data_IF_912226772782
#
_entry.id   IF_912226772782
#
_cell.length_a   1.000
_cell.length_b   1.000
_cell.length_c   1.000
_cell.angle_alpha   90.00
_cell.angle_beta   90.00
_cell.angle_gamma   90.00
#
_symmetry.space_group_name_H-M   'P 1'
#
loop_
_entity.id
_entity.type
_entity.pdbx_description
1 polymer ?
#
# COMPACT_ATOMS: atom_id res chain seq x y z
N UNK A 1 19.67 20.50 3.15
CA UNK A 1 19.46 19.22 4.01
C UNK A 1 19.12 18.65 3.48
N UNK A 2 19.22 17.22 3.38
CA UNK A 2 18.55 15.94 3.05
C UNK A 2 17.58 15.30 3.37
N UNK A 3 16.59 15.02 2.70
CA UNK A 3 15.65 13.68 3.71
C UNK A 3 15.79 12.71 2.20
N UNK A 4 15.01 11.54 2.87
CA UNK A 4 15.04 9.83 1.82
C UNK A 4 13.43 9.63 2.31
N UNK A 5 12.57 9.78 1.69
CA UNK A 5 11.22 9.75 1.74
C UNK A 5 11.16 7.71 1.54
N UNK A 6 10.27 7.08 2.28
CA UNK A 6 10.03 5.84 2.18
C UNK A 6 8.86 5.45 2.33
N UNK A 7 7.67 4.60 1.93
CA UNK A 7 6.40 4.23 1.97
C UNK A 7 6.12 2.67 2.17
N UNK A 8 5.20 2.55 2.39
CA UNK A 8 4.41 1.24 1.78
C UNK A 8 5.85 0.06 2.27
N UNK A 9 5.99 -0.17 3.42
CA UNK A 9 6.79 -1.10 3.60
C UNK A 9 6.03 -2.32 4.72
N UNK A 10 4.46 -2.46 4.64
CA UNK A 10 3.87 -3.39 4.88
C UNK A 10 4.33 -4.54 5.89
N UNK A 11 4.92 -3.72 7.23
CA UNK A 11 5.62 -4.96 7.89
C UNK A 11 4.52 -5.84 8.77
N UNK A 12 4.27 -7.04 8.38
CA UNK A 12 3.15 -8.28 8.66
C UNK A 12 2.47 -8.13 7.39
N UNK A 13 2.69 -7.90 6.31
CA UNK A 13 1.69 -8.04 5.01
C UNK A 13 1.45 -9.69 4.71
N UNK A 14 -0.08 -9.57 4.49
CA UNK A 14 -0.41 -10.78 4.40
C UNK A 14 0.10 -11.33 3.29
N UNK A 15 0.12 -10.83 2.29
CA UNK A 15 0.99 -11.59 1.45
C UNK A 15 2.50 -12.18 1.80
N UNK A 16 3.29 -11.85 3.26
CA UNK A 16 4.24 -12.55 3.32
C UNK A 16 5.80 -11.92 2.70
N UNK A 17 5.48 -10.89 1.82
CA UNK A 17 6.26 -10.21 1.10
C UNK A 17 6.83 -8.90 1.49
N UNK A 18 6.88 -8.43 2.83
CA UNK A 18 6.93 -7.34 3.74
C UNK A 18 9.05 -7.36 3.10
N UNK A 19 9.35 -6.29 2.06
CA UNK A 19 10.79 -6.46 1.04
C UNK A 19 11.99 -6.44 1.85
N UNK A 20 11.46 -5.27 3.39
CA UNK A 20 13.01 -4.80 4.53
C UNK A 20 12.50 -5.73 5.46
N UNK A 21 12.20 -6.50 5.64
CA UNK A 21 12.59 -7.60 6.21
C UNK A 21 13.54 -8.42 6.37
N UNK A 22 13.98 -8.61 4.87
CA UNK A 22 15.42 -9.52 4.21
C UNK A 22 15.94 -8.41 4.49
N UNK A 23 17.26 -9.20 4.65
CA UNK A 23 18.39 -8.32 5.01
C UNK A 23 19.01 -8.24 3.33
N UNK A 24 18.69 -8.75 2.32
CA UNK A 24 19.30 -8.17 0.95
C UNK A 24 18.63 -6.69 0.51
N UNK A 25 16.83 -6.55 0.87
CA UNK A 25 16.66 -5.28 0.53
C UNK A 25 17.34 -4.53 1.17
N UNK A 26 17.58 -4.68 2.77
CA UNK A 26 18.28 -4.18 3.75
C UNK A 26 19.71 -3.47 3.36
N UNK A 27 20.41 -4.04 2.59
CA UNK A 27 21.67 -3.62 2.63
C UNK A 27 21.81 -3.26 1.02
N UNK A 28 20.17 -2.41 0.24
CA UNK A 28 20.28 -2.41 -0.61
C UNK A 28 19.69 -0.65 -0.27
N UNK A 29 19.06 -0.55 0.56
CA UNK A 29 18.53 0.80 1.11
C UNK A 29 19.91 1.58 2.09
N UNK A 30 20.55 0.64 3.16
CA UNK A 30 21.46 1.54 3.93
C UNK A 30 22.59 2.17 3.32
N UNK A 31 23.05 2.11 1.64
CA UNK A 31 23.96 2.92 1.50
C UNK A 31 23.31 4.33 1.27
N UNK A 32 22.00 4.65 0.94
CA UNK A 32 21.21 5.90 0.77
C UNK A 32 21.05 6.28 1.91
N UNK A 33 21.15 6.12 3.12
CA UNK A 33 21.29 6.59 4.60
C UNK A 33 22.14 7.68 5.19
N UNK A 34 23.47 7.18 4.34
CA UNK A 34 24.32 7.85 4.75
C UNK A 34 24.78 9.28 4.86
N UNK A 35 24.20 9.83 3.65
CA UNK A 35 24.57 11.52 3.16
C UNK A 35 22.86 12.04 3.31
N UNK A 36 22.52 11.48 4.13
CA UNK A 36 20.53 11.87 4.58
C UNK A 36 20.53 12.46 5.91
N UNK A 37 19.76 13.57 6.08
CA UNK A 37 20.05 14.23 7.45
C UNK A 37 18.28 13.78 8.33
N UNK A 38 17.82 12.99 7.25
CA UNK A 38 16.06 12.80 7.83
C UNK A 38 15.08 11.69 6.75
N UNK A 39 15.02 10.64 7.87
CA UNK A 39 13.76 9.75 6.75
C UNK A 39 12.41 10.38 7.33
N UNK A 40 11.50 10.26 6.28
CA UNK A 40 10.26 10.39 6.47
C UNK A 40 9.95 9.02 6.08
N UNK A 41 9.26 8.59 7.19
CA UNK A 41 8.29 7.59 6.71
C UNK A 41 6.77 7.31 6.69
N UNK A 42 6.51 7.69 5.03
CA UNK A 42 5.67 8.02 4.28
C UNK A 42 4.17 7.06 4.25
N UNK A 43 3.93 6.62 5.54
CA UNK A 43 2.22 5.42 5.74
C UNK A 43 3.19 4.09 4.82
N UNK A 44 1.72 3.42 5.72
CA UNK A 44 1.46 1.62 5.70
C UNK A 44 3.05 1.08 6.00
N UNK A 45 4.00 2.22 7.04
CA UNK A 45 4.94 1.48 8.13
C UNK A 45 4.64 -0.09 8.27
N UNK A 46 3.08 -0.42 8.98
CA UNK A 46 2.68 -1.53 9.51
C UNK A 46 1.47 -2.62 8.75
N UNK A 47 1.47 -3.74 8.23
CA UNK A 47 0.27 -3.67 7.61
C UNK A 47 -0.98 -4.08 9.16
N UNK A 48 -1.52 -2.76 9.86
CA UNK A 48 -2.27 -3.43 10.64
C UNK A 48 -3.98 -3.95 10.84
N UNK A 49 -4.04 -3.67 9.64
CA UNK A 49 -5.61 -3.82 9.08
C UNK A 49 -5.73 -5.33 8.88
N UNK A 50 -4.33 -6.42 8.75
CA UNK A 50 -4.49 -7.55 8.93
C UNK A 50 -3.29 -8.83 9.31
N UNK A 51 -2.26 -8.32 9.95
CA UNK A 51 -1.56 -8.02 10.92
C UNK A 51 -1.83 -7.78 12.36
N UNK A 52 -1.54 -9.14 13.43
CA UNK A 52 -1.48 -8.24 14.30
C UNK A 52 -0.37 -7.66 14.89
N UNK A 53 -0.88 -6.96 15.56
CA UNK A 53 0.65 -5.79 15.72
C UNK A 53 1.75 -6.36 16.48
N UNK A 54 1.54 -6.93 17.57
CA UNK A 54 2.52 -7.64 18.05
C UNK A 54 3.73 -8.32 16.55
N UNK A 55 2.85 -8.84 15.77
CA UNK A 55 3.92 -9.66 14.54
C UNK A 55 4.33 -8.39 13.72
N UNK A 56 3.21 -8.12 13.29
CA UNK A 56 3.87 -6.55 12.49
C UNK A 56 4.81 -5.41 12.90
N UNK A 57 5.17 -5.41 14.45
CA UNK A 57 6.33 -4.66 14.94
C UNK A 57 7.45 -5.50 15.23
N UNK A 58 7.21 -6.79 15.41
CA UNK A 58 8.58 -8.08 15.16
C UNK A 58 9.30 -7.97 13.68
N UNK A 59 8.41 -7.64 13.27
CA UNK A 59 8.54 -8.04 11.63
C UNK A 59 9.66 -7.04 11.24
N UNK A 60 9.41 -5.63 11.26
CA UNK A 60 10.07 -4.47 11.22
C UNK A 60 11.38 -4.28 12.37
N UNK A 61 11.76 -5.06 12.61
CA UNK A 61 13.13 -5.30 13.62
C UNK A 61 14.30 -5.03 12.73
N UNK A 62 14.31 -5.49 11.74
CA UNK A 62 15.69 -4.93 11.00
C UNK A 62 15.77 -4.03 10.62
N UNK A 63 14.58 -2.82 10.08
CA UNK A 63 14.64 -1.97 9.10
C UNK A 63 14.81 -0.96 10.34
N UNK A 64 14.12 -0.91 11.48
CA UNK A 64 14.31 -0.13 12.61
C UNK A 64 15.59 0.05 13.38
N UNK A 65 16.59 -1.27 13.45
CA UNK A 65 17.66 -1.39 13.89
C UNK A 65 18.96 -0.79 12.99
N UNK A 66 18.65 -0.61 11.42
CA UNK A 66 19.35 0.05 10.44
C UNK A 66 19.26 1.79 10.46
N UNK A 67 17.73 1.91 11.02
CA UNK A 67 17.48 3.38 11.05
C UNK A 67 18.17 3.76 12.35
N UNK A 68 18.28 3.36 13.49
CA UNK A 68 19.00 3.66 14.72
C UNK A 68 20.27 3.83 14.37
N UNK A 69 20.50 2.60 13.69
CA UNK A 69 22.35 2.91 13.42
C UNK A 69 22.67 4.21 12.47
N UNK A 70 21.89 4.53 11.15
CA UNK A 70 22.61 5.21 10.43
C UNK A 70 21.80 6.62 10.75
N UNK A 71 20.78 7.04 11.44
CA UNK A 71 20.35 8.21 12.13
C UNK A 71 21.06 8.79 13.44
N UNK A 72 21.59 8.56 14.29
CA UNK A 72 22.35 8.99 15.11
C UNK A 72 22.65 10.12 15.12
N UNK A 73 21.77 11.04 15.88
CA UNK A 73 21.88 12.44 15.79
C UNK A 73 20.78 13.35 14.52
N UNK A 74 20.56 12.49 14.38
CA UNK A 74 19.24 12.64 12.74
C UNK A 74 17.72 12.22 13.19
N UNK A 75 16.79 12.74 12.16
CA UNK A 75 15.53 12.89 12.59
C UNK A 75 14.92 11.86 11.54
N UNK A 76 14.15 10.84 12.16
CA UNK A 76 12.90 10.32 11.57
C UNK A 76 11.75 10.88 11.80
N UNK A 77 10.48 11.02 10.39
CA UNK A 77 9.61 11.74 10.68
C UNK A 77 8.49 10.59 10.32
N UNK A 78 7.54 10.34 11.09
CA UNK A 78 6.54 9.21 10.86
C UNK A 78 5.29 9.58 10.37
N UNK A 79 4.80 9.42 9.44
CA UNK A 79 3.56 9.94 8.39
C UNK A 79 2.64 9.00 8.76
N UNK A 80 1.41 8.50 9.01
CA UNK A 80 0.80 7.11 9.13
C UNK A 80 0.04 7.30 7.73
N UNK A 81 -0.16 6.04 7.45
CA UNK A 81 -0.60 5.62 6.24
C UNK A 81 -1.80 5.15 6.70
N UNK A 82 -2.98 4.55 5.75
CA UNK A 82 -4.08 3.74 6.26
C UNK A 82 -4.33 2.67 6.99
N UNK A 83 -3.23 1.98 6.41
CA UNK A 83 -2.56 0.62 7.47
C UNK A 83 -1.79 0.85 8.88
N UNK A 84 -1.57 2.03 8.95
CA UNK A 84 -1.18 2.75 10.82
C UNK A 84 -2.22 3.23 11.22
N UNK A 85 -3.49 3.47 10.30
CA UNK A 85 -4.38 4.67 11.01
C UNK A 85 -5.24 4.38 11.93
N UNK A 86 -5.09 2.83 12.99
CA UNK A 86 -5.04 3.01 14.44
C UNK A 86 -4.20 3.17 15.72
N UNK A 87 -2.63 3.90 15.12
CA UNK A 87 -2.35 4.44 15.77
C UNK A 87 -2.40 5.94 16.02
N UNK A 88 -3.10 6.51 14.97
CA UNK A 88 -3.79 7.76 15.16
C UNK A 88 -4.98 7.81 15.84
N UNK A 89 -5.72 6.97 15.57
CA UNK A 89 -6.91 7.02 16.54
C UNK A 89 -6.54 6.67 17.92
N UNK A 90 -5.88 6.01 18.16
CA UNK A 90 -5.32 5.67 19.59
C UNK A 90 -4.50 7.05 20.02
N UNK A 91 -3.81 7.54 19.52
CA UNK A 91 -3.31 9.20 19.84
C UNK A 91 -4.44 10.49 19.82
N UNK A 92 -5.61 10.01 19.59
CA UNK A 92 -6.28 10.87 19.54
C UNK A 92 -7.20 10.41 20.47
N UNK A 93 -7.02 9.33 21.20
CA UNK A 93 -8.37 8.64 22.84
C UNK A 93 -7.25 9.19 23.14
N UNK A 94 -6.17 9.12 23.52
CA UNK A 94 -5.34 9.47 24.18
C UNK A 94 -4.79 11.00 25.04
N UNK A 95 -5.09 11.72 24.38
CA UNK A 95 -5.27 12.98 23.98
C UNK A 95 -6.61 13.19 24.49
N UNK A 96 -8.11 13.03 24.06
CA UNK A 96 -8.81 13.22 24.85
C UNK A 96 -8.97 12.17 26.30
N UNK A 97 -8.65 11.47 26.52
CA UNK A 97 -8.42 11.02 27.60
C UNK A 97 -7.78 11.39 28.60
N UNK A 98 -7.09 12.01 28.85
CA UNK A 98 -5.79 13.39 29.12
C UNK A 98 -6.43 14.78 29.33
N UNK A 99 -7.52 15.05 28.44
CA UNK A 99 -7.87 16.07 28.69
C UNK A 99 -9.14 15.96 29.37
N UNK A 100 -10.26 15.07 29.74
CA UNK A 100 -11.24 14.72 30.45
C UNK A 100 -10.36 14.45 31.84
N UNK A 101 -9.39 13.72 31.82
CA UNK A 101 -8.77 13.31 33.26
C UNK A 101 -8.03 14.58 33.90
N UNK A 102 -7.54 15.42 33.35
CA UNK A 102 -6.81 16.42 33.29
C UNK A 102 -7.28 18.03 33.69
N UNK A 103 -8.87 18.33 33.18
CA UNK A 103 -8.99 19.47 32.06
C UNK A 103 -8.27 20.15 31.92
N UNK A 104 -6.95 19.92 31.43
CA UNK A 104 -5.83 20.18 30.55
C UNK A 104 -6.40 20.78 28.72
N UNK A 105 -5.55 21.93 28.15
CA UNK A 105 -6.09 22.12 26.78
C UNK A 105 -5.71 20.69 25.97
N UNK A 106 -6.14 20.85 24.98
CA UNK A 106 -5.64 19.38 24.11
C UNK A 106 -4.24 19.73 23.92
N UNK A 107 -3.91 21.35 23.48
CA UNK A 107 -2.45 21.19 23.37
C UNK A 107 -1.47 20.61 24.86
N UNK A 108 -1.51 21.21 25.43
CA UNK A 108 -1.15 20.14 26.75
C UNK A 108 -1.09 19.20 26.68
N UNK A 109 -2.04 18.81 26.89
CA UNK A 109 -2.47 16.72 26.40
C UNK A 109 -1.59 16.45 25.42
N UNK A 110 -1.38 17.19 24.54
CA UNK A 110 -0.63 16.43 23.61
C UNK A 110 0.86 16.66 24.03
N UNK A 111 1.40 17.59 24.63
CA UNK A 111 2.96 17.48 24.94
C UNK A 111 2.81 16.33 25.28
N UNK A 112 2.53 15.60 26.23
CA UNK A 112 2.31 14.26 27.03
C UNK A 112 2.30 13.31 26.41
N UNK A 113 1.79 13.24 25.05
CA UNK A 113 1.52 11.97 24.39
C UNK A 113 3.20 10.88 24.66
N UNK A 114 4.13 11.37 24.24
CA UNK A 114 5.62 10.68 24.24
C UNK A 114 5.34 10.24 25.33
N UNK A 115 4.45 10.48 26.61
CA UNK A 115 4.74 9.32 27.94
C UNK A 115 3.63 8.25 27.78
N UNK A 116 2.01 8.62 26.78
CA UNK A 116 1.08 8.17 27.23
C UNK A 116 0.99 7.13 25.94
N UNK A 117 1.77 7.05 24.79
CA UNK A 117 0.86 6.98 23.72
C UNK A 117 2.10 5.69 23.36
N UNK A 118 1.44 4.26 23.34
CA UNK A 118 2.31 3.23 23.14
C UNK A 118 3.14 3.01 21.95
N UNK A 119 2.71 3.72 20.89
CA UNK A 119 3.45 3.80 19.58
C UNK A 119 5.02 4.55 19.62
N UNK A 120 4.63 5.78 20.25
CA UNK A 120 6.09 6.76 20.39
C UNK A 120 6.78 6.33 21.46
N UNK A 121 6.28 5.82 22.62
CA UNK A 121 7.42 4.98 23.13
C UNK A 121 8.10 3.35 22.81
N UNK A 122 7.45 2.78 21.85
CA UNK A 122 8.08 1.89 20.81
C UNK A 122 9.05 2.51 20.21
N UNK A 123 8.87 3.39 19.39
CA UNK A 123 9.76 4.08 18.37
C UNK A 123 10.85 4.75 19.05
N UNK A 124 10.43 5.49 20.22
CA UNK A 124 11.79 6.39 21.35
C UNK A 124 12.53 5.16 21.45
N UNK A 125 12.29 4.16 22.17
CA UNK A 125 12.70 3.14 22.71
C UNK A 125 13.61 2.25 21.58
N UNK A 126 12.98 1.80 20.29
CA UNK A 126 13.62 1.46 19.25
C UNK A 126 14.49 2.21 18.40
N UNK A 127 14.62 3.49 18.41
CA UNK A 127 15.49 4.17 17.79
C UNK A 127 16.07 5.41 18.68
N UNK A 128 16.71 4.80 19.77
CA UNK A 128 17.35 5.40 20.98
C UNK A 128 18.56 6.56 19.79
N UNK A 129 18.43 7.84 20.81
CA UNK A 129 19.48 8.90 19.68
C UNK A 129 18.75 9.04 18.36
N UNK A 130 17.70 8.80 17.67
CA UNK A 130 17.58 9.83 16.85
C UNK A 130 16.24 10.38 17.12
N UNK A 131 16.16 11.68 16.93
CA UNK A 131 14.52 12.40 17.06
C UNK A 131 13.36 12.03 16.05
N UNK A 132 12.46 11.76 17.16
CA UNK A 132 11.48 10.96 16.36
C UNK A 132 10.29 11.69 16.26
N UNK A 133 9.57 12.08 15.16
CA UNK A 133 8.73 13.22 14.98
C UNK A 133 7.24 12.74 14.14
N UNK A 134 6.16 13.27 14.98
CA UNK A 134 5.02 11.87 14.70
C UNK A 134 4.46 13.17 13.76
N UNK A 135 3.42 13.05 12.35
CA UNK A 135 2.85 14.05 11.59
C UNK A 135 1.64 13.01 10.98
N UNK A 136 0.52 13.84 10.61
CA UNK A 136 -0.67 13.38 10.18
C UNK A 136 -1.59 14.59 9.92
N UNK A 137 -2.23 14.68 8.28
CA UNK A 137 -1.70 13.54 6.90
C UNK A 137 -0.71 14.33 6.80
N UNK A 138 -0.43 15.33 7.23
CA UNK A 138 0.83 15.49 5.89
C UNK A 138 1.84 16.18 6.91
N UNK A 139 3.10 16.43 6.03
CA UNK A 139 4.59 16.99 6.20
C UNK A 139 4.92 17.80 5.44
N UNK A 140 5.59 18.91 6.04
CA UNK A 140 6.59 19.46 4.77
C UNK A 140 8.13 19.45 5.23
N UNK A 141 8.78 19.37 3.93
CA UNK A 141 10.12 18.99 4.27
C UNK A 141 10.80 20.17 2.64
N UNK A 142 11.15 20.91 3.33
CA UNK A 142 12.18 21.62 1.69
C UNK A 142 11.33 22.23 0.59
N UNK A 143 9.95 23.22 1.44
CA UNK A 143 8.92 23.28 0.49
C UNK A 143 8.42 22.22 -0.04
N UNK A 144 8.35 20.79 -0.15
CA UNK A 144 7.67 19.94 -0.39
C UNK A 144 6.62 19.35 0.14
N UNK A 145 5.51 19.29 0.36
CA UNK A 145 4.58 18.26 0.87
C UNK A 145 4.60 16.85 0.68
N UNK A 146 4.56 16.43 1.72
CA UNK A 146 4.72 14.83 1.74
C UNK A 146 3.11 14.44 2.64
N UNK A 147 2.58 13.29 1.81
CA UNK A 147 1.60 12.77 2.24
C UNK A 147 1.44 11.13 1.82
N UNK A 148 0.50 10.63 2.63
CA UNK A 148 0.67 8.90 2.09
C UNK A 148 -0.98 8.98 1.10
N UNK A 149 -1.35 9.22 0.93
CA UNK A 149 -2.45 9.42 -0.17
C UNK A 149 -3.61 8.77 -0.41
N UNK A 150 -3.87 7.64 0.97
CA UNK A 150 -4.67 7.25 1.20
C UNK A 150 -6.31 8.13 1.08
N UNK A 151 -6.16 9.40 0.84
CA UNK A 151 -7.92 9.65 0.82
C UNK A 151 -8.03 9.69 -1.17
N UNK A 152 -7.37 9.36 -2.00
CA UNK A 152 -7.59 9.57 -3.59
C UNK A 152 -8.41 8.45 -3.62
N UNK A 153 -8.71 7.08 -2.47
CA UNK A 153 -10.00 6.54 -2.66
C UNK A 153 -11.22 6.24 -2.90
N UNK A 154 -11.65 7.60 -2.15
CA UNK A 154 -12.89 8.25 -2.79
C UNK A 154 -13.40 8.90 -3.85
N UNK A 155 -12.07 9.03 -4.80
CA UNK A 155 -12.02 9.18 -5.89
C UNK A 155 -11.36 8.37 -7.24
N UNK A 156 -10.96 7.23 -7.11
CA UNK A 156 -10.86 6.58 -7.79
C UNK A 156 -11.65 5.98 -8.38
N UNK A 157 -11.48 5.77 -9.58
CA UNK A 157 -12.50 4.96 -10.83
C UNK A 157 -11.91 3.42 -10.47
N UNK A 158 -13.54 2.86 -9.90
CA UNK A 158 -13.12 1.37 -9.26
C UNK A 158 -12.81 0.50 -10.08
N UNK A 159 -11.35 0.01 -10.43
CA UNK A 159 -11.13 -1.12 -11.20
C UNK A 159 -11.69 -2.43 -10.33
N UNK A 160 -12.83 -2.97 -10.64
CA UNK A 160 -13.41 -3.82 -9.82
C UNK A 160 -14.87 -4.25 -10.12
N UNK A 161 -15.83 -5.13 -9.75
CA UNK A 161 -16.88 -6.13 -9.95
C UNK A 161 -17.62 -4.88 -9.30
N UNK A 162 -19.18 -5.15 -10.44
CA UNK A 162 -19.94 -4.08 -10.07
C UNK A 162 -20.97 -4.35 -8.65
N UNK A 163 -20.20 -5.47 -7.83
CA UNK A 163 -20.20 -5.60 -6.06
C UNK A 163 -19.72 -5.11 -5.16
N UNK A 164 -18.11 -4.92 -5.79
CA UNK A 164 -17.79 -4.11 -5.16
C UNK A 164 -17.73 -2.42 -4.94
N UNK A 165 -17.99 -2.34 -6.40
CA UNK A 165 -18.35 -0.83 -6.51
C UNK A 165 -20.06 -0.25 -5.46
N UNK A 166 -20.77 -1.29 -5.16
CA UNK A 166 -21.66 -1.07 -4.82
C UNK A 166 -21.63 -1.08 -2.92
N UNK A 167 -21.18 -2.07 -2.72
CA UNK A 167 -20.20 -2.44 -1.54
C UNK A 167 -19.98 -1.38 -0.78
N UNK A 168 -18.34 -0.37 -1.20
CA UNK A 168 -17.98 0.58 -1.09
C UNK A 168 -18.69 1.98 -1.07
N UNK A 169 -19.57 1.72 -2.38
CA UNK A 169 -20.61 3.36 -2.15
C UNK A 169 -21.47 3.15 -0.95
N UNK A 170 -22.07 1.61 -0.69
CA UNK A 170 -22.96 1.96 0.65
C UNK A 170 -21.83 2.28 2.09
N UNK A 171 -20.68 1.94 2.36
CA UNK A 171 -20.24 1.85 3.60
C UNK A 171 -19.52 3.83 2.97
N UNK A 172 -19.50 4.18 2.17
CA UNK A 172 -19.38 5.59 2.29
C UNK A 172 -20.48 6.90 2.48
N UNK A 173 -21.70 6.09 1.85
CA UNK A 173 -23.26 6.35 2.19
C UNK A 173 -23.00 6.80 3.90
N UNK A 174 -22.55 5.73 4.41
CA UNK A 174 -22.79 5.45 5.56
C UNK A 174 -22.30 6.67 6.55
N UNK A 175 -20.75 6.94 6.52
CA UNK A 175 -19.47 7.12 7.08
C UNK A 175 -19.80 8.96 6.74
N UNK A 176 -20.95 9.19 5.52
CA UNK A 176 -20.89 10.33 5.26
C UNK A 176 -22.75 11.35 5.61
N UNK A 177 -23.40 9.92 6.13
CA UNK A 177 -24.50 10.61 6.50
C UNK A 177 -25.36 10.49 5.03
N UNK A 178 -24.94 9.91 4.29
CA UNK A 178 -26.24 9.83 2.83
C UNK A 178 -25.23 11.53 1.92
N UNK A 179 -24.27 12.31 2.35
CA UNK A 179 -23.80 13.29 1.75
C UNK A 179 -23.04 12.55 0.53
N UNK A 180 -22.67 13.36 -0.54
CA UNK A 180 -21.66 12.53 -1.89
C UNK A 180 -20.55 12.20 -1.77
N UNK A 181 -19.23 12.35 -2.58
CA UNK A 181 -18.22 12.52 -2.42
C UNK A 181 -17.59 13.17 -1.17
N UNK A 182 -16.29 12.97 -0.47
CA UNK A 182 -16.16 13.72 0.47
C UNK A 182 -15.22 14.83 0.17
N UNK A 183 -15.37 16.18 1.26
CA UNK A 183 -15.05 17.50 0.87
C UNK A 183 -14.40 18.14 1.31
N UNK A 184 -13.87 17.16 2.74
CA UNK A 184 -13.30 17.95 4.24
C UNK A 184 -12.38 16.87 4.38
N UNK A 185 -11.33 17.65 5.59
CA UNK A 185 -10.42 16.41 5.79
C UNK A 185 -11.28 15.49 6.71
N UNK A 186 -12.07 16.15 7.56
CA UNK A 186 -13.07 15.30 8.81
C UNK A 186 -13.85 14.49 7.43
N UNK A 187 -14.34 14.53 6.50
CA UNK A 187 -14.99 13.57 5.60
C UNK A 187 -14.05 12.49 5.40
N UNK A 188 -13.01 12.76 4.74
CA UNK A 188 -12.22 11.79 4.49
C UNK A 188 -11.89 10.98 5.68
N UNK A 189 -11.70 11.23 6.94
CA UNK A 189 -11.18 10.44 8.19
C UNK A 189 -12.54 10.27 8.29
N UNK A 190 -13.60 10.57 8.58
CA UNK A 190 -15.16 9.28 9.32
C UNK A 190 -15.03 8.21 7.93
N UNK A 191 -14.55 8.42 6.84
CA UNK A 191 -14.79 7.14 6.06
C UNK A 191 -13.33 5.93 6.15
N UNK A 192 -12.11 6.43 6.71
CA UNK A 192 -11.16 5.74 7.09
C UNK A 192 -11.43 5.13 7.90
N UNK A 193 -11.32 5.68 9.37
CA UNK A 193 -11.45 5.35 10.54
C UNK A 193 -12.52 4.47 10.72
N UNK A 194 -13.86 4.12 10.20
CA UNK A 194 -14.54 3.37 9.86
C UNK A 194 -14.45 1.58 9.85
N UNK A 195 -13.86 1.87 8.49
CA UNK A 195 -13.46 1.15 7.68
C UNK A 195 -12.23 0.16 8.53
N UNK A 196 -11.32 1.20 9.27
CA UNK A 196 -9.20 0.79 8.98
C UNK A 196 -9.79 0.01 10.70
N UNK A 197 -10.26 0.31 11.21
CA UNK A 197 -10.76 0.09 12.77
C UNK A 197 -11.22 -1.24 12.71
N UNK A 198 -12.66 -1.58 12.16
CA UNK A 198 -13.20 -2.64 11.82
C UNK A 198 -11.77 -3.71 11.68
N UNK A 199 -11.17 -3.59 10.50
CA UNK A 199 -10.32 -4.70 9.44
C UNK A 199 -9.32 -4.91 11.38
N UNK A 200 -8.28 -3.51 11.99
CA UNK A 200 -8.13 -3.45 12.52
C UNK A 200 -8.32 -4.61 13.94
N UNK A 201 -9.33 -4.36 14.25
CA UNK A 201 -10.06 -5.07 15.42
C UNK A 201 -10.14 -6.49 15.02
N UNK A 202 -10.74 -7.10 13.61
CA UNK A 202 -10.75 -8.11 13.15
C UNK A 202 -9.41 -9.10 13.36
N UNK A 203 -8.49 -8.10 12.97
CA UNK A 203 -6.73 -8.93 12.30
C UNK A 203 -6.51 -9.06 14.12
N UNK A 204 -6.54 -8.07 15.20
CA UNK A 204 -6.35 -8.55 16.54
C UNK A 204 -7.00 -10.00 17.30
N UNK A 205 -8.07 -10.41 16.54
CA UNK A 205 -8.88 -11.60 17.41
C UNK A 205 -7.89 -12.98 17.42
N UNK A 206 -7.53 -13.69 18.26
CA UNK A 206 -7.01 -15.02 18.15
C UNK A 206 -7.02 -15.78 16.81
N UNK A 207 -8.23 -15.68 15.88
CA UNK A 207 -8.30 -16.42 14.92
C UNK A 207 -8.42 -15.18 13.76
N UNK A 208 -8.21 -14.16 14.21
CA UNK A 208 -8.82 -12.84 13.14
C UNK A 208 -8.08 -13.20 11.89
N UNK A 209 -6.59 -12.47 11.99
CA UNK A 209 -6.62 -12.38 10.66
C UNK A 209 -6.57 -13.66 9.71
N UNK A 210 -6.74 -15.15 10.22
CA UNK A 210 -7.30 -16.59 9.85
C UNK A 210 -8.70 -16.20 9.24
N UNK A 211 -9.60 -15.82 9.79
CA UNK A 211 -10.71 -15.31 9.24
C UNK A 211 -10.97 -14.48 8.19
N UNK A 212 -10.98 -13.29 8.26
CA UNK A 212 -10.19 -12.46 7.41
C UNK A 212 -10.11 -13.10 6.16
N UNK A 213 -8.67 -13.67 6.05
CA UNK A 213 -8.19 -14.65 5.03
C UNK A 213 -9.19 -15.52 4.69
N UNK A 214 -9.89 -16.02 5.41
CA UNK A 214 -11.20 -16.84 5.46
C UNK A 214 -12.45 -16.60 4.22
N UNK A 215 -12.40 -15.23 4.71
CA UNK A 215 -13.84 -14.79 4.04
C UNK A 215 -13.08 -13.73 2.71
N UNK A 216 -11.95 -13.71 2.72
CA UNK A 216 -11.62 -13.20 1.27
C UNK A 216 -11.12 -14.59 0.12
N UNK A 217 -10.89 -15.64 0.81
CA UNK A 217 -10.60 -16.66 0.27
C UNK A 217 -12.31 -16.74 -0.28
N UNK A 218 -13.20 -17.16 -0.19
CA UNK A 218 -14.46 -17.20 -0.23
C UNK A 218 -15.39 -15.95 -1.47
N UNK A 219 -14.98 -14.87 -0.57
CA UNK A 219 -15.53 -13.72 -1.53
C UNK A 219 -15.07 -14.01 -3.23
N UNK A 220 -13.50 -14.37 -3.52
CA UNK A 220 -12.73 -14.47 -4.27
C UNK A 220 -13.43 -15.48 -4.89
N UNK A 221 -13.93 -17.20 -4.12
CA UNK A 221 -14.51 -18.08 -5.32
C UNK A 221 -15.99 -18.02 -5.54
N UNK A 222 -16.79 -16.90 -5.14
CA UNK A 222 -17.79 -16.61 -5.52
C UNK A 222 -17.59 -15.48 -6.71
N UNK A 223 -16.86 -14.57 -6.57
CA UNK A 223 -16.49 -13.83 -7.88
C UNK A 223 -15.63 -14.81 -9.15
N UNK A 224 -14.93 -15.53 -8.64
CA UNK A 224 -14.84 -16.55 -9.78
C UNK A 224 -15.92 -17.15 -10.39
N UNK A 225 -17.16 -17.75 -9.46
CA UNK A 225 -17.62 -18.54 -10.35
C UNK A 225 -19.10 -17.56 -10.77
N UNK A 226 -19.11 -16.31 -10.03
CA UNK A 226 -20.08 -15.35 -11.35
C UNK A 226 -19.42 -15.10 -12.41
N UNK A 227 -17.83 -14.78 -12.67
CA UNK A 227 -17.46 -15.05 -13.94
C UNK A 227 -17.39 -15.88 -14.79
N UNK A 228 -17.50 -17.00 -14.64
CA UNK A 228 -17.74 -18.19 -15.14
C UNK A 228 -19.30 -18.06 -15.81
N UNK A 229 -19.93 -17.68 -14.95
CA UNK A 229 -21.64 -17.81 -15.28
C UNK A 229 -21.60 -16.61 -16.43
N UNK A 230 -21.02 -15.62 -16.55
CA UNK A 230 -21.17 -14.35 -17.64
C UNK A 230 -20.19 -14.67 -18.61
N UNK A 231 -19.63 -15.57 -19.01
CA UNK A 231 -18.82 -15.51 -20.53
C UNK A 231 -19.68 -16.79 -21.33
N UNK A 232 -20.40 -16.37 -22.29
CA UNK A 232 -21.59 -17.23 -23.05
C UNK A 232 -20.58 -18.62 -23.76
N UNK A 233 -19.13 -18.69 -23.71
CA UNK A 233 -18.68 -19.99 -24.50
C UNK A 233 -18.15 -20.94 -23.06
N UNK A 234 -18.23 -20.71 -21.80
CA UNK A 234 -17.57 -21.37 -20.65
C UNK A 234 -18.36 -22.27 -20.54
N UNK A 235 -19.91 -22.29 -20.29
CA UNK A 235 -21.04 -23.00 -20.59
C UNK A 235 -20.55 -24.54 -20.96
N UNK A 236 -20.02 -23.70 -22.56
CA UNK A 236 -20.51 -25.29 -23.60
C UNK A 236 -19.14 -25.67 -23.24
N UNK A 237 -17.84 -25.23 -23.08
CA UNK A 237 -16.56 -25.73 -22.70
C UNK A 237 -16.69 -26.66 -21.41
N UNK A 238 -17.59 -26.54 -20.61
CA UNK A 238 -17.68 -27.07 -19.15
C UNK A 238 -18.47 -28.69 -19.05
N UNK A 239 -19.66 -28.58 -19.72
CA UNK A 239 -20.36 -29.65 -20.61
C UNK A 239 -19.28 -30.27 -21.72
N UNK A 240 -18.72 -29.73 -22.57
CA UNK A 240 -17.66 -30.69 -23.40
C UNK A 240 -16.58 -31.40 -22.54
N UNK A 241 -16.21 -30.77 -21.59
CA UNK A 241 -15.38 -31.63 -20.70
C UNK A 241 -15.47 -32.56 -19.56
N UNK A 242 -16.88 -32.51 -19.36
CA UNK A 242 -17.70 -33.83 -18.79
C UNK A 242 -18.07 -34.44 -20.00
N UNK A 243 -18.37 -34.32 -20.94
CA UNK A 243 -18.55 -35.63 -22.07
C UNK A 243 -17.18 -36.37 -22.63
N UNK A 244 -15.45 -35.22 -22.68
CA UNK A 244 -14.87 -35.55 -23.06
C UNK A 244 -14.05 -36.60 -22.44
N UNK A 245 -14.26 -36.80 -20.95
CA UNK A 245 -13.57 -37.72 -20.03
C UNK A 245 -13.75 -39.14 -20.28
N UNK A 246 -14.67 -39.77 -21.34
CA UNK A 246 -15.08 -41.44 -21.51
C UNK A 246 -13.79 -41.10 -23.26
N UNK A 247 -13.25 -40.21 -23.32
CA UNK A 247 -11.76 -40.55 -24.60
C UNK A 247 -10.53 -40.56 -24.50
N UNK A 248 -9.38 -41.56 -24.72
CA UNK A 248 -8.34 -41.02 -23.85
C UNK A 248 -7.62 -39.78 -24.24
N UNK A 249 -5.96 -39.61 -23.84
CA UNK A 249 -5.56 -38.28 -23.79
C UNK A 249 -5.04 -37.61 -25.07
N UNK A 250 -5.99 -36.40 -25.15
CA UNK A 250 -5.73 -35.35 -26.05
C UNK A 250 -5.74 -34.12 -25.53
N UNK A 251 -4.11 -33.71 -25.93
CA UNK A 251 -3.86 -32.35 -25.40
C UNK A 251 -4.95 -31.51 -25.32
N UNK A 252 -5.06 -30.95 -24.14
CA UNK A 252 -6.11 -29.48 -24.39
C UNK A 252 -4.90 -28.31 -24.75
N UNK A 253 -4.86 -27.74 -26.01
CA UNK A 253 -4.48 -26.27 -26.65
C UNK A 253 -4.53 -25.32 -25.38
N UNK A 254 -4.51 -24.67 -24.88
CA UNK A 254 -5.44 -23.52 -24.20
C UNK A 254 -5.12 -21.92 -25.44
N UNK A 255 -6.75 -21.78 -25.53
CA UNK A 255 -7.43 -20.97 -26.00
C UNK A 255 -6.91 -19.42 -26.08
N UNK A 256 -6.17 -19.02 -26.54
CA UNK A 256 -6.31 -17.59 -27.19
C UNK A 256 -6.18 -16.83 -26.14
N UNK A 257 -4.76 -16.85 -25.65
CA UNK A 257 -4.49 -15.44 -24.88
C UNK A 257 -4.26 -14.22 -26.01
N UNK A 258 -4.22 -13.45 -25.39
CA UNK A 258 -4.18 -12.04 -26.19
C UNK A 258 -2.75 -12.20 -26.52
N UNK A 259 -2.16 -12.11 -27.37
CA UNK A 259 -0.83 -12.09 -28.11
C UNK A 259 0.00 -11.02 -26.88
N UNK A 260 1.23 -11.97 -26.40
CA UNK A 260 1.82 -11.22 -25.15
C UNK A 260 3.10 -11.07 -26.24
N UNK A 261 3.78 -9.76 -25.61
CA UNK A 261 4.71 -9.38 -26.63
C UNK A 261 5.58 -10.26 -26.60
N UNK A 262 6.13 -11.08 -27.24
CA UNK A 262 7.44 -12.18 -27.12
C UNK A 262 7.25 -13.21 -26.21
N UNK A 263 7.85 -14.43 -26.68
CA UNK A 263 7.49 -15.58 -26.31
C UNK A 263 8.06 -15.82 -24.62
N UNK A 264 9.27 -14.50 -24.44
CA UNK A 264 9.56 -14.36 -23.37
C UNK A 264 8.52 -14.42 -22.09
N UNK A 265 7.97 -13.53 -22.45
CA UNK A 265 6.75 -12.87 -21.21
C UNK A 265 6.02 -14.54 -20.65
N UNK A 266 5.52 -14.89 -21.71
CA UNK A 266 4.63 -16.22 -21.40
C UNK A 266 5.46 -16.79 -20.17
N UNK A 267 7.00 -16.97 -20.39
CA UNK A 267 7.61 -18.16 -19.38
C UNK A 267 7.67 -17.53 -18.40
N UNK A 268 7.55 -15.68 -18.19
CA UNK A 268 8.18 -15.40 -17.21
C UNK A 268 6.78 -15.38 -16.36
N UNK A 269 5.78 -15.06 -16.65
CA UNK A 269 4.30 -15.14 -16.16
C UNK A 269 4.36 -16.53 -15.63
N UNK A 270 4.56 -17.47 -16.11
CA UNK A 270 4.27 -18.79 -15.64
C UNK A 270 5.10 -19.37 -14.40
N UNK A 271 6.36 -19.14 -14.68
CA UNK A 271 7.29 -18.85 -13.66
C UNK A 271 7.16 -18.17 -12.30
N UNK A 272 6.95 -16.91 -12.35
CA UNK A 272 6.14 -16.34 -11.34
C UNK A 272 4.79 -16.45 -10.43
N UNK A 273 4.24 -17.17 -11.46
CA UNK A 273 3.01 -17.75 -10.91
C UNK A 273 3.37 -19.12 -10.21
N UNK A 274 4.18 -20.26 -10.44
CA UNK A 274 4.20 -21.10 -10.56
C UNK A 274 4.98 -20.78 -8.56
N UNK A 275 5.68 -20.02 -8.94
CA UNK A 275 6.89 -19.36 -7.62
C UNK A 275 5.81 -19.02 -6.54
N UNK A 276 5.06 -18.08 -7.01
CA UNK A 276 3.94 -17.29 -6.36
C UNK A 276 3.23 -18.71 -5.25
N UNK A 277 2.34 -19.77 -6.13
CA UNK A 277 1.88 -20.85 -5.91
C UNK A 277 2.68 -21.77 -4.80
N UNK A 278 3.97 -22.21 -5.13
CA UNK A 278 4.44 -22.81 -4.19
C UNK A 278 5.12 -21.82 -2.90
N UNK A 279 5.22 -20.63 -2.69
CA UNK A 279 5.34 -19.46 -1.71
C UNK A 279 4.21 -20.21 -0.66
N UNK A 280 2.87 -19.61 -1.58
CA UNK A 280 1.94 -19.44 -0.45
C UNK A 280 1.42 -20.83 -0.55
N UNK A 281 1.52 -21.84 -0.46
CA UNK A 281 1.46 -23.58 0.46
C UNK A 281 2.53 -23.31 1.28
N UNK A 282 3.71 -22.82 1.25
CA UNK A 282 4.73 -23.04 2.00
C UNK A 282 4.43 -22.14 3.32
N UNK A 283 3.72 -20.70 3.08
CA UNK A 283 3.18 -19.74 3.84
C UNK A 283 1.78 -19.55 4.90
N UNK A 284 1.32 -20.74 4.03
CA UNK A 284 -0.46 -21.05 4.96
C UNK A 284 -1.13 -19.74 4.22
N UNK A 285 -0.44 -19.05 3.06
CA UNK A 285 -1.11 -17.74 2.87
C UNK A 285 -2.55 -17.84 1.88
N UNK A 286 -4.02 -17.51 1.99
CA UNK A 286 -4.82 -18.03 1.39
C UNK A 286 -5.20 -17.47 -0.11
N UNK A 287 -5.78 -18.46 -0.35
CA UNK A 287 -6.37 -17.95 -2.26
C UNK A 287 -5.97 -18.28 -2.99
N UNK A 288 -6.19 -18.21 -4.54
CA UNK A 288 -5.76 -18.23 -5.33
C UNK A 288 -4.52 -17.24 -6.36
N UNK A 289 -3.72 -17.46 -6.19
CA UNK A 289 -2.85 -16.50 -6.60
C UNK A 289 -2.76 -15.67 -7.75
N UNK A 290 -3.97 -16.17 -8.44
CA UNK A 290 -4.72 -15.36 -9.48
C UNK A 290 -5.67 -14.20 -9.22
N UNK A 291 -6.00 -14.21 -7.63
CA UNK A 291 -6.50 -12.79 -7.52
C UNK A 291 -5.78 -12.56 -6.30
N UNK A 292 -5.59 -11.21 -6.61
CA UNK A 292 -4.63 -10.77 -5.64
C UNK A 292 -5.34 -9.40 -5.47
N UNK A 293 -5.92 -8.62 -6.09
CA UNK A 293 -6.86 -7.50 -5.10
C UNK A 293 -7.56 -7.49 -3.97
N UNK A 294 -7.29 -6.94 -3.48
CA UNK A 294 -8.03 -6.11 -2.14
C UNK A 294 -9.17 -5.31 -2.11
N UNK A 295 -10.23 -5.55 -2.74
CA UNK A 295 -11.31 -4.36 -3.03
C UNK A 295 -11.70 -3.44 -1.91
N UNK A 296 -11.22 -3.37 -0.77
CA UNK A 296 -12.14 -3.11 0.05
C UNK A 296 -11.04 -1.97 0.86
N UNK A 297 -9.45 -2.55 0.94
CA UNK A 297 -8.38 -1.86 1.18
C UNK A 297 -7.38 -1.17 0.15
N UNK A 298 -8.43 -1.37 -1.05
CA UNK A 298 -7.25 -0.46 -2.24
C UNK A 298 -7.85 -0.69 -3.35
N UNK A 299 -8.32 0.66 -3.71
CA UNK A 299 -9.16 0.73 -4.96
C UNK A 299 -8.59 1.25 -6.63
N UNK A 300 -6.67 1.42 -6.57
CA UNK A 300 -6.33 1.39 -7.80
C UNK A 300 -5.22 0.01 -7.51
N UNK A 301 -5.09 -0.92 -8.63
CA UNK A 301 -4.67 -1.62 -8.41
C UNK A 301 -2.85 -1.72 -9.23
N UNK A 302 -1.85 -2.28 -8.41
CA UNK A 302 -0.10 -1.35 -8.79
C UNK A 302 -0.31 -1.42 -10.18
N UNK A 303 -1.02 -2.91 -11.15
CA UNK A 303 -1.22 -3.10 -12.59
C UNK A 303 -2.21 -1.96 -13.53
N UNK A 304 -2.65 -1.05 -12.69
CA UNK A 304 -3.51 -0.26 -13.02
C UNK A 304 -2.85 0.86 -13.75
N UNK A 305 -3.44 1.86 -14.82
CA UNK A 305 -2.79 3.08 -15.73
C UNK A 305 -2.70 4.07 -14.33
N UNK A 306 -1.76 4.65 -14.11
CA UNK A 306 -1.15 5.68 -13.00
C UNK A 306 -1.73 6.92 -13.40
N UNK A 307 -2.36 7.26 -14.72
CA UNK A 307 -3.31 8.43 -14.81
C UNK A 307 -4.75 8.38 -13.91
N UNK A 308 -5.42 7.38 -13.70
CA UNK A 308 -6.70 7.34 -12.62
C UNK A 308 -6.25 7.61 -11.58
N UNK A 309 -5.10 7.38 -10.99
CA UNK A 309 -4.88 7.37 -9.84
C UNK A 309 -4.14 8.36 -9.03
N UNK A 310 -3.70 9.69 -10.26
CA UNK A 310 -3.32 10.99 -10.75
C UNK A 310 -4.21 11.76 -10.48
N UNK A 311 -5.19 11.70 -11.85
CA UNK A 311 -6.83 12.05 -11.42
C UNK A 311 -6.95 12.20 -9.98
N UNK A 312 -7.92 11.17 -8.84
CA UNK A 312 -8.27 11.07 -8.07
C UNK A 312 -7.09 11.77 -7.34
N UNK A 313 -5.89 11.58 -7.30
CA UNK A 313 -5.05 12.07 -6.15
C UNK A 313 -5.33 13.63 -6.16
N UNK A 314 -4.80 14.35 -7.52
CA UNK A 314 -5.52 15.71 -7.92
C UNK A 314 -6.38 16.41 -7.48
N UNK A 315 -7.53 15.81 -6.97
CA UNK A 315 -8.85 16.36 -6.91
C UNK A 315 -8.84 16.36 -5.15
N UNK A 316 -8.28 15.39 -4.53
CA UNK A 316 -7.81 15.64 -2.97
C UNK A 316 -7.12 16.63 -3.11
N UNK A 317 -5.98 17.06 -3.43
CA UNK A 317 -5.13 18.30 -3.29
C UNK A 317 -5.86 19.51 -3.44
N UNK A 318 -6.16 19.45 -4.58
CA UNK A 318 -7.14 20.71 -4.87
C UNK A 318 -8.29 20.85 -3.62
N UNK A 319 -9.22 19.84 -3.41
CA UNK A 319 -10.29 20.15 -2.35
C UNK A 319 -9.81 20.29 -0.91
N UNK A 320 -8.99 19.94 -0.65
CA UNK A 320 -8.04 19.91 0.83
C UNK A 320 -7.28 21.52 0.60
N UNK A 321 -7.33 22.28 -0.33
CA UNK A 321 -6.35 22.92 -0.81
C UNK A 321 -4.78 23.07 -0.53
N UNK A 322 -4.15 22.10 -0.92
CA UNK A 322 -2.75 21.70 -0.88
C UNK A 322 -2.21 22.36 -1.53
N UNK A 323 -2.32 21.92 -3.02
CA UNK A 323 -2.54 23.24 -3.90
C UNK A 323 -1.82 24.35 -3.83
N UNK A 324 -2.15 25.23 -3.04
CA UNK A 324 -1.59 26.55 -1.91
C UNK A 324 -0.84 26.36 -1.28
N UNK A 325 -0.46 25.23 -0.87
CA UNK A 325 0.64 25.25 -0.24
C UNK A 325 2.10 24.88 -0.26
N UNK A 326 1.53 24.09 -1.40
CA UNK A 326 2.96 23.48 -2.25
C UNK A 326 3.11 23.16 -3.58
N UNK A 327 3.65 23.72 -4.41
CA UNK A 327 3.62 22.86 -6.04
C UNK A 327 4.42 21.45 -6.14
N UNK A 328 4.72 20.89 -5.27
CA UNK A 328 5.98 19.91 -5.28
C UNK A 328 4.73 18.87 -4.48
N UNK A 329 4.66 17.83 -4.78
CA UNK A 329 3.86 16.73 -3.74
C UNK A 329 4.26 15.45 -3.52
N UNK A 330 5.18 15.02 -2.80
CA UNK A 330 5.48 13.52 -2.43
C UNK A 330 4.40 12.44 -1.81
N UNK A 331 4.23 11.62 -2.55
CA UNK A 331 2.80 10.92 -2.18
C UNK A 331 2.80 9.67 -2.35
N UNK A 332 2.45 8.56 -1.92
CA UNK A 332 2.45 6.76 -1.57
C UNK A 332 1.08 6.27 -1.66
N UNK A 333 0.81 5.25 -1.19
CA UNK A 333 -0.54 4.52 -1.24
C UNK A 333 -1.08 4.06 -2.56
N UNK A 334 -0.59 3.85 -3.90
CA UNK A 334 -0.77 3.55 -5.41
C UNK A 334 0.17 2.10 -5.85
N UNK A 335 1.61 2.74 -4.66
CA UNK A 335 2.53 1.37 -5.20
C UNK A 335 3.28 1.68 -6.53
N UNK A 336 2.81 2.71 -7.23
CA UNK A 336 2.90 3.16 -8.47
C UNK A 336 4.51 3.80 -9.07
N UNK A 337 5.67 3.85 -8.60
CA UNK A 337 6.88 4.82 -8.39
C UNK A 337 6.40 5.69 -9.49
N UNK A 338 6.35 7.08 -9.56
CA UNK A 338 6.26 8.28 -10.49
C UNK A 338 7.21 9.53 -10.19
N UNK A 339 7.81 9.61 -10.98
CA UNK A 339 8.79 11.35 -10.61
C UNK A 339 7.91 12.25 -11.65
N UNK A 340 8.17 13.54 -11.89
CA UNK A 340 7.76 14.51 -12.16
C UNK A 340 6.76 14.58 -13.23
N UNK A 341 5.20 14.15 -13.15
CA UNK A 341 4.45 14.38 -13.11
C UNK A 341 3.25 15.18 -13.12
N UNK A 342 2.47 15.56 -13.87
CA UNK A 342 1.53 16.85 -13.92
C UNK A 342 0.43 16.09 -14.09
N UNK A 343 -0.75 16.51 -13.54
CA UNK A 343 -2.69 16.27 -14.49
C UNK A 343 -2.61 17.05 -15.38
N UNK A 344 -2.98 16.91 -16.58
CA UNK A 344 -3.91 18.50 -17.01
C UNK A 344 -4.49 19.53 -16.54
N UNK A 345 -4.24 20.56 -16.19
CA UNK A 345 -4.76 21.60 -16.14
C UNK A 345 -4.33 21.85 -14.35
N UNK A 346 -3.32 21.16 -14.17
CA UNK A 346 -2.98 21.40 -12.18
C UNK A 346 -1.24 22.02 -12.71
N UNK A 347 -1.36 22.68 -12.17
CA UNK A 347 0.18 23.37 -11.69
C UNK A 347 1.02 22.41 -10.68
N UNK A 348 0.32 21.66 -10.19
CA UNK A 348 1.42 20.77 -9.16
C UNK A 348 2.22 19.46 -9.57
N UNK A 349 3.12 19.26 -9.80
CA UNK A 349 3.83 18.19 -10.15
C UNK A 349 4.17 17.27 -8.45
N UNK A 350 3.78 15.97 -8.58
CA UNK A 350 3.96 14.98 -8.37
C UNK A 350 5.09 13.80 -8.15
N UNK A 351 5.30 13.28 -6.86
CA UNK A 351 6.43 11.58 -7.09
C UNK A 351 5.52 10.93 -6.21
N UNK A 352 5.68 9.78 -6.91
CA UNK A 352 4.88 8.46 -5.88
C UNK A 352 6.53 7.55 -5.51
N UNK A 353 6.54 7.65 -4.16
CA UNK A 353 7.10 6.58 -3.82
C UNK A 353 7.28 5.31 -4.20
N UNK A 354 6.46 4.45 -4.70
CA UNK A 354 6.52 3.45 -4.96
C UNK A 354 6.43 2.48 -3.75
N UNK A 355 6.35 1.50 -3.91
CA UNK A 355 6.84 0.72 -2.34
C UNK A 355 7.32 -0.18 -1.95
N UNK A 356 7.33 -1.19 -0.97
CA UNK A 356 8.64 -1.88 -0.62
C UNK A 356 8.31 -3.82 -0.12
N UNK A 357 6.72 -3.60 -0.98
CA UNK A 357 5.97 -4.69 -0.24
C UNK A 357 5.81 -5.91 -2.35
N UNK A 358 5.83 -6.81 -2.22
CA UNK A 358 6.54 -7.48 -3.63
C UNK A 358 4.81 -8.25 -3.82
N UNK A 359 4.01 -7.26 -4.68
CA UNK A 359 2.68 -8.08 -4.56
C UNK A 359 1.84 -8.32 -6.15
N UNK A 360 2.53 -8.60 -6.58
CA UNK A 360 2.39 -8.84 -8.41
C UNK A 360 0.92 -9.45 -8.61
N UNK A 361 0.57 -8.49 -9.95
CA UNK A 361 -0.55 -8.69 -10.38
C UNK A 361 -0.58 -9.92 -11.06
N UNK A 362 -1.30 -11.31 -11.10
CA UNK A 362 -1.29 -12.13 -11.47
C UNK A 362 -2.77 -12.37 -12.13
N UNK A 363 -3.62 -11.92 -11.83
CA UNK A 363 -4.73 -12.14 -12.70
C UNK A 363 -4.49 -12.44 -14.10
N UNK A 364 -3.73 -11.86 -14.83
CA UNK A 364 -3.39 -12.19 -16.50
C UNK A 364 -1.97 -12.38 -16.47
N UNK A 365 -1.13 -12.54 -18.43
CA UNK A 365 0.10 -12.24 -18.07
C UNK A 365 0.33 -10.67 -18.73
N UNK A 366 -1.28 -10.12 -18.88
CA UNK A 366 -0.84 -8.19 -19.41
C UNK A 366 -0.58 -7.54 -18.04
N UNK A 367 -1.70 -8.04 -16.65
CA UNK A 367 -1.42 -7.62 -15.73
C UNK A 367 -0.09 -7.53 -14.89
N UNK A 368 0.23 -8.93 -14.97
CA UNK A 368 1.90 -8.92 -14.49
C UNK A 368 2.54 -8.03 -14.93
N UNK A 369 2.66 -8.09 -16.40
CA UNK A 369 3.42 -7.04 -17.00
C UNK A 369 3.12 -5.70 -16.92
N UNK A 370 2.17 -5.66 -16.61
CA UNK A 370 1.81 -4.03 -16.32
C UNK A 370 2.30 -4.13 -14.77
N UNK A 371 2.10 -5.10 -14.00
CA UNK A 371 3.13 -4.44 -12.24
C UNK A 371 4.36 -4.18 -12.54
N UNK A 372 5.23 -5.52 -13.26
CA UNK A 372 6.48 -5.92 -13.50
C UNK A 372 6.68 -4.02 -14.24
N UNK A 373 5.94 -2.90 -15.05
CA UNK A 373 6.37 -2.22 -15.26
C UNK A 373 6.12 -0.81 -14.57
N UNK A 374 5.23 -1.25 -13.65
CA UNK A 374 4.47 0.09 -12.95
C UNK A 374 4.60 0.52 -11.79
N UNK A 375 5.18 -0.86 -11.12
CA UNK A 375 4.76 -1.06 -9.62
C UNK A 375 5.81 -2.11 -8.97
N UNK A 376 6.93 -1.97 -10.02
CA UNK A 376 8.22 -2.88 -9.36
C UNK A 376 8.85 -2.31 -8.34
N UNK A 377 8.78 -2.98 -7.17
CA UNK A 377 9.52 -2.16 -5.47
C UNK A 377 10.17 -2.42 -4.98
N UNK A 378 10.69 -1.42 -4.06
CA UNK A 378 12.18 -0.99 -3.75
C UNK A 378 12.49 0.35 -4.39
N UNK A 379 11.73 1.37 -3.97
CA UNK A 379 12.11 2.95 -4.67
C UNK A 379 11.94 4.10 -3.64
N UNK A 380 12.55 4.66 -3.34
CA UNK A 380 12.31 5.59 -2.65
C UNK A 380 12.71 7.32 -2.78
N UNK A 381 12.26 8.32 -2.59
CA UNK A 381 12.29 9.57 -3.19
C UNK A 381 13.04 10.51 -2.10
N UNK A 382 14.60 11.24 -2.99
CA UNK A 382 15.36 11.91 -1.87
C UNK A 382 14.72 13.97 -2.26
N UNK A 383 14.46 14.09 -1.16
CA UNK A 383 14.02 16.12 -1.42
C UNK A 383 15.84 16.15 -0.59
N UNK A 384 15.92 17.13 -1.86
CA UNK A 384 16.98 17.93 -0.95
C UNK A 384 17.22 19.02 -1.56
N UNK A 385 17.21 20.40 -0.12
CA UNK A 385 16.61 21.88 0.08
C UNK A 385 17.82 22.48 -0.81
N UNK A 386 19.10 21.58 -1.39
CA UNK A 386 20.11 22.54 -2.62
C UNK A 386 19.79 22.50 -4.17
N UNK A 387 18.59 21.25 -3.74
CA UNK A 387 18.04 21.03 -5.52
C UNK A 387 16.80 21.28 -5.55
N UNK A 388 16.54 21.72 -7.01
CA UNK A 388 15.14 22.23 -7.01
C UNK A 388 13.48 21.55 -7.47
N UNK A 389 14.19 20.13 -7.23
CA UNK A 389 13.05 19.34 -6.86
C UNK A 389 13.39 17.86 -6.68
N UNK A 390 12.72 17.03 -6.31
CA UNK A 390 12.47 15.79 -5.64
C UNK A 390 13.53 14.93 -7.05
N UNK A 391 14.19 13.28 -6.47
CA UNK A 391 14.66 12.62 -7.35
C UNK A 391 13.97 11.15 -6.96
N UNK A 392 13.47 10.82 -7.60
CA UNK A 392 13.30 9.42 -7.73
C UNK A 392 14.24 8.42 -7.89
N UNK A 393 14.88 7.68 -6.47
CA UNK A 393 15.28 6.26 -6.86
C UNK A 393 14.48 4.96 -6.75
N UNK A 394 14.89 3.89 -8.34
CA UNK A 394 14.53 2.78 -8.21
C UNK A 394 15.64 1.73 -7.55
N UNK A 395 16.03 1.58 -6.84
CA UNK A 395 17.14 1.02 -6.23
C UNK A 395 16.91 -0.84 -6.52
N UNK A 396 15.87 -1.14 -6.72
CA UNK A 396 15.99 -2.43 -6.98
C UNK A 396 15.23 -2.72 -8.20
N UNK A 397 15.14 -1.78 -9.40
CA UNK A 397 14.85 -2.09 -10.50
C UNK A 397 15.58 -3.00 -11.07
N UNK A 398 17.19 -3.20 -11.10
CA UNK A 398 17.69 -4.38 -11.64
C UNK A 398 17.54 -5.53 -11.40
N UNK A 399 16.72 -6.07 -10.40
CA UNK A 399 16.11 -7.25 -9.71
C UNK A 399 14.63 -7.45 -11.05
N UNK A 400 14.14 -6.38 -11.49
CA UNK A 400 12.94 -6.49 -12.19
C UNK A 400 12.86 -7.50 -13.36
N UNK A 401 12.30 -8.59 -13.45
CA UNK A 401 11.98 -9.19 -14.35
C UNK A 401 12.36 -8.86 -15.84
N UNK A 402 11.74 -7.59 -16.28
CA UNK A 402 11.62 -7.32 -17.19
C UNK A 402 13.15 -6.56 -17.92
N UNK A 403 14.12 -6.23 -16.76
CA UNK A 403 15.02 -5.65 -16.92
C UNK A 403 16.28 -6.17 -16.83
N UNK A 404 16.22 -7.26 -15.90
CA UNK A 404 17.06 -7.92 -15.55
C UNK A 404 17.67 -9.05 -17.24
N UNK A 405 19.23 -8.81 -17.33
CA UNK A 405 19.31 -9.21 -18.40
C UNK A 405 19.56 -10.95 -17.81
N UNK A 406 19.02 -11.70 -18.75
CA UNK A 406 18.78 -13.17 -18.31
C UNK A 406 21.27 -13.59 -18.37
N UNK A 407 21.01 -13.29 -17.23
CA UNK A 407 22.45 -14.00 -16.94
C UNK A 407 22.44 -15.28 -16.79
#
# INVERSE_FOLDING_TARGET
MRALVISDTHFGAWTGEDLLRERQSLDVLAPHLDAIDEVVVLGDLFDLLFARARDAFGAAGGLLDLLRDKLQGKRLVFVAGNHDHHVITREAEVELELELATGETPERARERLDEHSYFRRFLARRLEGVAVEHRYPVYVFGGVLCTHGHYLDPHARRSGSLGSRLLGRAIWRIALGGRGLPRTLADYEAVITLLTEELYTLAQLPHGTQAQRNVYAWAQRLGAVARALKSPGSLVGAIASRLGSALGPRAVSPASAPAANGPDSGRQYREALAREVKRRAAVGAPGNPLDTSYPLARMVAPSDPREHALEAFDRVVHTLGWDREARQIVFAHTHQPVADVTVPGSSVRYWNTGSWIYEPDLSSAQAYLGYLRRAWPGSVVIIDTDEPQPQLLELRRHLNPLFAEAK
#
